data_IF_274949899403
#
_entry.id   IF_274949899403
#
_cell.length_a   1.000
_cell.length_b   1.000
_cell.length_c   1.000
_cell.angle_alpha   90.00
_cell.angle_beta   90.00
_cell.angle_gamma   90.00
#
_symmetry.space_group_name_H-M   'P 1'
#
loop_
_entity.id
_entity.type
_entity.pdbx_description
1 polymer ?
#
# COMPACT_ATOMS: atom_id res chain seq x y z
N UNK A 1 -13.03 27.09 -5.52
CA UNK A 1 -14.61 26.47 -5.70
C UNK A 1 -13.99 25.18 -7.06
N UNK A 2 -14.56 23.93 -6.32
CA UNK A 2 -14.25 22.77 -7.51
C UNK A 2 -15.74 23.03 -8.74
N UNK A 3 -14.86 22.27 -10.08
CA UNK A 3 -15.73 22.26 -11.23
C UNK A 3 -16.18 20.98 -11.47
N UNK A 4 -17.58 20.46 -11.50
CA UNK A 4 -17.39 18.58 -11.70
C UNK A 4 -17.48 19.08 -13.19
N UNK A 5 -16.65 18.08 -13.54
CA UNK A 5 -16.38 17.46 -15.34
C UNK A 5 -17.06 16.32 -15.56
N UNK A 6 -17.79 15.78 -15.20
CA UNK A 6 -18.24 14.68 -15.35
C UNK A 6 -17.78 13.31 -15.41
N UNK A 7 -18.24 12.33 -16.04
CA UNK A 7 -17.39 11.09 -16.15
C UNK A 7 -16.40 10.86 -16.96
N UNK A 8 -15.34 10.11 -16.80
CA UNK A 8 -14.25 9.67 -18.00
C UNK A 8 -15.40 9.68 -19.05
N UNK A 9 -14.16 9.72 -20.14
CA UNK A 9 -14.77 9.29 -21.72
C UNK A 9 -13.79 8.76 -22.40
N UNK A 10 -14.27 6.97 -21.87
CA UNK A 10 -13.69 6.49 -22.89
C UNK A 10 -12.79 6.38 -24.63
N UNK A 11 -11.72 6.17 -25.48
CA UNK A 11 -11.17 6.23 -26.65
C UNK A 11 -12.70 6.15 -27.50
N UNK A 12 -13.42 5.45 -27.27
CA UNK A 12 -14.72 5.04 -28.28
C UNK A 12 -16.01 5.94 -27.91
N UNK A 13 -15.45 6.64 -26.74
CA UNK A 13 -17.04 7.77 -26.74
C UNK A 13 -17.82 7.22 -25.19
N UNK A 14 -17.48 6.23 -24.61
CA UNK A 14 -18.35 5.72 -24.16
C UNK A 14 -17.91 6.42 -22.52
N UNK A 15 -18.96 6.75 -21.66
CA UNK A 15 -18.59 7.08 -20.27
C UNK A 15 -18.11 6.04 -19.30
N UNK A 16 -17.55 6.31 -18.56
CA UNK A 16 -17.06 5.25 -17.30
C UNK A 16 -16.80 5.65 -16.24
N UNK A 17 -16.48 5.05 -14.91
CA UNK A 17 -15.84 5.56 -13.46
C UNK A 17 -15.29 4.62 -13.22
N UNK A 18 -13.95 5.18 -13.33
CA UNK A 18 -12.50 4.33 -12.56
C UNK A 18 -12.66 3.46 -11.28
N UNK A 19 -12.30 2.70 -10.60
CA UNK A 19 -12.25 1.80 -9.26
C UNK A 19 -10.80 2.21 -8.61
N UNK A 20 -10.59 3.06 -7.76
CA UNK A 20 -9.31 3.41 -6.91
C UNK A 20 -9.04 4.73 -8.07
N UNK A 21 -9.38 5.24 -8.78
CA UNK A 21 -8.51 6.19 -9.85
C UNK A 21 -7.05 6.91 -9.04
N UNK A 22 -6.12 6.76 -9.35
CA UNK A 22 -5.00 8.04 -9.23
C UNK A 22 -4.45 8.38 -10.43
N UNK A 23 -4.36 9.99 -10.73
CA UNK A 23 -4.16 11.15 -11.31
C UNK A 23 -2.99 11.12 -11.11
N UNK A 24 -1.91 11.55 -12.19
CA UNK A 24 -0.50 11.46 -12.59
C UNK A 24 -0.50 12.95 -13.65
N UNK A 25 0.46 13.49 -13.11
CA UNK A 25 1.15 14.95 -14.10
C UNK A 25 2.21 14.52 -14.48
N UNK A 26 2.82 14.03 -15.70
CA UNK A 26 4.14 14.12 -15.94
C UNK A 26 5.16 15.15 -16.19
N UNK A 27 6.12 15.55 -16.25
CA UNK A 27 7.38 16.74 -16.61
C UNK A 27 7.11 17.70 -17.52
N UNK A 28 6.86 16.69 -18.65
CA UNK A 28 5.99 17.39 -20.22
C UNK A 28 4.73 17.77 -19.86
N UNK A 29 4.27 17.51 -18.67
CA UNK A 29 2.70 18.21 -18.89
C UNK A 29 1.86 17.16 -19.41
N UNK A 30 1.89 15.53 -19.79
CA UNK A 30 1.36 14.94 -19.59
C UNK A 30 0.43 14.37 -18.77
N UNK A 31 -0.79 14.00 -18.85
CA UNK A 31 -1.64 13.67 -17.94
C UNK A 31 -2.02 12.07 -17.97
N UNK A 32 -1.96 11.72 -16.68
CA UNK A 32 -2.09 10.16 -16.76
C UNK A 32 -3.40 9.69 -15.62
N UNK A 33 -4.21 8.64 -16.01
CA UNK A 33 -4.64 8.02 -14.76
C UNK A 33 -4.12 6.78 -14.89
N UNK A 34 -4.10 6.11 -13.23
CA UNK A 34 -4.39 4.44 -13.07
C UNK A 34 -5.52 4.55 -12.28
N UNK A 35 -5.72 3.20 -12.86
CA UNK A 35 -7.21 2.46 -11.10
C UNK A 35 -7.26 1.13 -11.35
N UNK A 36 -7.77 0.88 -10.86
CA UNK A 36 -8.13 -0.77 -10.71
C UNK A 36 -8.94 -1.25 -11.79
N UNK A 37 -8.82 -2.40 -12.19
CA UNK A 37 -9.24 -3.16 -13.21
C UNK A 37 -9.59 -4.49 -13.26
N UNK A 38 -10.71 -5.03 -13.00
CA UNK A 38 -10.86 -6.93 -13.51
C UNK A 38 -10.89 -7.32 -14.62
N UNK A 39 -10.21 -8.38 -14.63
CA UNK A 39 -10.15 -9.03 -16.10
C UNK A 39 -10.77 -10.18 -16.39
N UNK A 40 -11.99 -10.76 -16.96
CA UNK A 40 -12.74 -11.94 -16.97
C UNK A 40 -11.61 -12.83 -17.53
N UNK A 41 -11.86 -14.19 -16.84
CA UNK A 41 -11.65 -15.17 -16.86
C UNK A 41 -12.22 -15.77 -17.94
N UNK A 42 -11.22 -16.59 -19.40
CA UNK A 42 -12.19 -16.84 -20.09
C UNK A 42 -12.86 -18.30 -20.09
N UNK A 43 -14.09 -18.69 -19.72
CA UNK A 43 -14.46 -20.18 -19.52
C UNK A 43 -14.72 -20.08 -17.67
N UNK A 44 -14.69 -19.05 -16.98
CA UNK A 44 -14.82 -19.04 -15.84
C UNK A 44 -16.07 -17.83 -15.54
N UNK A 45 -17.39 -18.03 -15.60
CA UNK A 45 -17.64 -16.79 -14.94
C UNK A 45 -18.06 -16.64 -13.50
N UNK A 46 -18.14 -15.04 -13.58
CA UNK A 46 -17.92 -14.10 -12.34
C UNK A 46 -16.71 -14.33 -11.90
N UNK A 47 -15.70 -15.32 -12.41
CA UNK A 47 -14.49 -14.68 -12.01
C UNK A 47 -13.53 -13.93 -12.89
N UNK A 48 -12.48 -12.67 -12.38
CA UNK A 48 -11.65 -12.20 -12.78
C UNK A 48 -10.41 -12.27 -12.18
N UNK A 49 -9.59 -11.82 -13.13
CA UNK A 49 -7.91 -10.98 -12.58
C UNK A 49 -8.02 -9.66 -12.21
N UNK A 50 -7.38 -9.44 -11.25
CA UNK A 50 -7.33 -8.19 -10.86
C UNK A 50 -6.07 -7.28 -11.44
N UNK A 51 -5.79 -6.33 -12.22
CA UNK A 51 -4.97 -5.38 -12.84
C UNK A 51 -5.14 -4.03 -12.25
N UNK A 52 -3.63 -3.35 -12.63
CA UNK A 52 -3.58 -1.58 -12.84
C UNK A 52 -3.91 -1.70 -13.55
N UNK A 53 -4.55 -0.90 -14.60
CA UNK A 53 -4.27 0.09 -15.98
C UNK A 53 -4.02 1.46 -15.62
N UNK A 54 -3.62 1.26 -16.74
CA UNK A 54 -3.11 2.85 -16.66
C UNK A 54 -3.87 3.86 -18.45
N UNK A 55 -3.91 4.71 -18.54
CA UNK A 55 -4.69 5.63 -19.53
C UNK A 55 -3.59 6.83 -19.46
N UNK A 56 -3.93 7.39 -20.79
CA UNK A 56 -3.17 8.68 -20.86
C UNK A 56 -4.45 9.72 -21.14
N UNK A 57 -4.40 10.73 -20.50
CA UNK A 57 -5.95 11.70 -20.65
C UNK A 57 -5.51 13.21 -21.30
N UNK A 58 -6.23 13.45 -22.29
CA UNK A 58 -6.24 14.94 -22.88
C UNK A 58 -6.05 15.78 -22.04
N UNK A 59 -5.24 16.51 -22.42
CA UNK A 59 -4.30 17.98 -21.74
C UNK A 59 -5.28 19.05 -21.75
N UNK A 60 -6.25 18.95 -22.40
CA UNK A 60 -7.19 20.00 -22.45
C UNK A 60 -8.39 20.11 -21.97
N UNK A 61 -8.82 18.22 -21.82
CA UNK A 61 -10.11 17.83 -21.58
C UNK A 61 -10.09 16.33 -20.38
N UNK A 62 -9.36 16.56 -19.45
CA UNK A 62 -8.64 15.63 -18.81
C UNK A 62 -9.87 14.67 -18.26
N UNK A 63 -10.51 14.50 -18.50
CA UNK A 63 -11.69 13.33 -18.34
C UNK A 63 -11.75 12.44 -19.82
N UNK A 64 -11.21 13.06 -20.71
CA UNK A 64 -10.74 11.96 -21.70
C UNK A 64 -9.66 11.06 -22.27
N UNK A 65 -10.09 9.81 -22.21
CA UNK A 65 -9.07 8.94 -22.81
C UNK A 65 -8.23 9.20 -24.19
N UNK A 66 -7.17 9.55 -24.25
CA UNK A 66 -6.78 9.75 -25.55
C UNK A 66 -5.48 8.21 -25.88
N UNK A 67 -5.63 7.63 -24.86
CA UNK A 67 -4.21 6.53 -24.78
C UNK A 67 -4.89 5.09 -23.75
N UNK A 68 -4.88 3.98 -23.97
CA UNK A 68 -4.89 2.85 -23.22
C UNK A 68 -6.86 2.17 -23.29
N UNK A 69 -6.88 1.43 -22.50
CA UNK A 69 -6.30 1.00 -21.06
C UNK A 69 -4.97 0.42 -21.61
N UNK A 70 -3.58 0.28 -20.49
CA UNK A 70 -2.82 -0.22 -20.87
C UNK A 70 -2.06 -0.92 -19.19
N UNK A 71 -2.21 -2.23 -19.48
CA UNK A 71 -2.07 -3.52 -18.01
C UNK A 71 -0.97 -2.80 -17.97
N UNK A 72 -0.33 -2.31 -16.21
CA UNK A 72 0.41 -1.72 -15.70
C UNK A 72 1.12 -2.74 -14.78
N UNK A 73 0.24 -3.56 -14.07
CA UNK A 73 0.15 -4.10 -13.27
C UNK A 73 -0.32 -5.62 -13.63
N UNK A 74 -0.47 -7.22 -13.17
CA UNK A 74 -1.46 -7.56 -13.65
C UNK A 74 -1.09 -8.64 -12.38
N UNK A 75 -1.78 -9.16 -11.44
CA UNK A 75 -1.64 -10.25 -10.23
C UNK A 75 -1.21 -11.28 -10.68
N UNK A 76 -0.11 -12.10 -9.64
CA UNK A 76 0.73 -12.74 -9.51
C UNK A 76 0.94 -13.87 -8.57
N UNK A 77 -0.08 -14.57 -7.77
CA UNK A 77 0.02 -15.06 -6.67
C UNK A 77 1.03 -16.13 -6.44
N UNK A 78 1.61 -16.67 -7.57
CA UNK A 78 2.89 -17.95 -7.75
C UNK A 78 3.98 -17.05 -7.36
N UNK A 79 4.46 -15.70 -8.19
CA UNK A 79 5.85 -15.25 -8.04
C UNK A 79 5.56 -14.21 -6.71
N UNK A 80 4.48 -13.67 -6.63
CA UNK A 80 4.23 -12.24 -5.20
C UNK A 80 2.80 -13.17 -4.00
N UNK A 81 4.04 -13.64 -3.43
CA UNK A 81 3.02 -14.26 -2.10
C UNK A 81 1.98 -13.61 -1.24
N UNK A 82 2.36 -12.02 -1.32
CA UNK A 82 1.83 -10.87 -0.80
C UNK A 82 0.65 -10.49 -1.43
N UNK A 83 0.53 -11.21 -2.95
CA UNK A 83 -0.80 -10.95 -3.90
C UNK A 83 -1.77 -11.63 -3.53
N UNK A 84 -1.95 -13.03 -2.54
CA UNK A 84 -2.11 -14.05 -1.94
C UNK A 84 -3.34 -13.95 -1.14
N UNK A 85 -5.08 -14.03 -1.61
CA UNK A 85 -6.10 -14.40 -0.60
C UNK A 85 -5.66 -14.78 0.56
N UNK A 86 -6.57 -14.72 1.67
CA UNK A 86 -6.89 -14.97 3.12
C UNK A 86 -5.96 -14.94 4.31
N UNK A 87 -5.65 -14.74 5.43
CA UNK A 87 -5.24 -13.75 6.82
C UNK A 87 -3.70 -14.12 6.62
N UNK A 88 -3.13 -15.07 6.08
CA UNK A 88 -1.81 -14.95 5.96
C UNK A 88 -1.25 -15.38 4.87
N UNK A 89 -2.13 -14.64 3.85
CA UNK A 89 -1.55 -15.29 2.11
C UNK A 89 -1.40 -16.31 1.66
N UNK A 90 -2.27 -17.54 2.29
CA UNK A 90 -2.57 -18.79 1.99
C UNK A 90 -2.71 -19.24 0.32
N UNK A 91 -3.93 -18.60 0.02
CA UNK A 91 -4.58 -18.76 -1.29
C UNK A 91 -3.58 -18.49 -2.25
N UNK A 92 -2.75 -19.49 -2.88
CA UNK A 92 -1.87 -19.53 -4.46
C UNK A 92 -3.09 -19.48 -5.18
N UNK A 93 -3.96 -19.35 -5.55
CA UNK A 93 -4.91 -19.49 -6.64
C UNK A 93 -5.48 -18.26 -6.72
N UNK A 94 -6.32 -17.47 -5.81
CA UNK A 94 -7.16 -16.27 -5.63
C UNK A 94 -5.39 -14.92 -5.23
N UNK A 95 -6.05 -14.15 -5.70
CA UNK A 95 -5.10 -12.62 -5.36
C UNK A 95 -5.79 -11.64 -5.81
N UNK A 96 -5.14 -10.16 -5.47
CA UNK A 96 -5.65 -9.33 -5.55
C UNK A 96 -4.62 -8.07 -5.61
N UNK A 97 -4.88 -7.14 -6.59
CA UNK A 97 -4.07 -5.68 -6.44
C UNK A 97 -5.17 -4.77 -7.48
N UNK A 98 -4.97 -3.47 -6.36
CA UNK A 98 -5.86 -2.24 -6.45
C UNK A 98 -5.10 -0.99 -6.18
N UNK A 99 -5.84 0.39 -5.95
CA UNK A 99 -5.13 1.31 -4.99
C UNK A 99 -4.20 1.99 -5.72
N UNK A 100 -4.04 1.92 -6.67
CA UNK A 100 -3.00 2.42 -7.28
C UNK A 100 -2.20 3.54 -6.97
N UNK A 101 -1.26 4.27 -6.86
CA UNK A 101 -0.42 5.51 -7.30
C UNK A 101 1.10 5.57 -7.87
N UNK A 102 0.98 6.84 -8.48
CA UNK A 102 2.27 6.39 -9.19
C UNK A 102 3.17 8.10 -8.89
N UNK A 103 4.35 7.58 -7.95
CA UNK A 103 5.86 8.70 -7.93
C UNK A 103 6.57 8.38 -9.42
N UNK A 104 7.16 9.54 -9.31
CA UNK A 104 7.96 9.58 -10.13
C UNK A 104 9.36 10.59 -9.17
N UNK A 105 10.61 9.76 -8.91
CA UNK A 105 11.49 9.78 -7.96
C UNK A 105 12.99 9.67 -9.03
N UNK A 106 13.82 10.99 -9.19
CA UNK A 106 14.95 10.47 -9.92
C UNK A 106 15.24 9.61 -11.49
N UNK A 107 13.70 10.15 -11.88
CA UNK A 107 14.09 10.02 -13.42
C UNK A 107 13.14 8.51 -13.61
N UNK A 108 12.96 7.41 -12.61
CA UNK A 108 12.35 6.28 -12.30
C UNK A 108 10.27 7.02 -11.98
N UNK A 109 9.68 5.56 -12.16
CA UNK A 109 8.46 5.86 -12.09
C UNK A 109 8.36 4.69 -11.07
N UNK A 110 7.69 4.80 -9.91
CA UNK A 110 7.52 3.87 -9.06
C UNK A 110 5.64 3.55 -8.79
N UNK A 111 4.84 2.74 -9.74
CA UNK A 111 3.49 1.98 -9.20
C UNK A 111 3.80 1.32 -7.89
N UNK A 112 3.05 2.38 -6.80
CA UNK A 112 2.68 1.87 -5.39
C UNK A 112 1.29 1.15 -5.81
N UNK A 113 1.26 -0.21 -5.18
CA UNK A 113 -0.03 -0.58 -5.11
C UNK A 113 -0.63 -1.08 -4.34
N UNK A 114 -1.90 -1.73 -3.26
CA UNK A 114 -2.26 -2.39 -2.42
C UNK A 114 -2.99 -4.32 -2.67
N UNK A 115 -2.64 -4.82 -2.00
CA UNK A 115 -3.21 -6.11 -2.05
C UNK A 115 -2.71 -6.64 -0.45
N UNK A 116 -3.53 -8.13 -0.16
CA UNK A 116 -4.48 -8.42 -1.12
C UNK A 116 -6.17 -8.03 -0.55
N UNK A 117 -6.22 -7.98 0.05
CA UNK A 117 -7.27 -7.47 0.85
C UNK A 117 -7.94 -5.94 2.44
N UNK A 118 -8.28 -5.34 2.06
CA UNK A 118 -8.53 -4.47 3.09
C UNK A 118 -9.26 -4.70 3.90
N UNK A 119 -9.65 -5.79 4.28
CA UNK A 119 -10.63 -6.59 5.44
C UNK A 119 -9.42 -7.62 6.52
N UNK A 120 -8.24 -7.30 6.07
CA UNK A 120 -7.22 -8.70 6.62
C UNK A 120 -6.12 -7.97 6.88
N UNK A 121 -5.35 -8.57 8.25
CA UNK A 121 -4.47 -7.90 8.75
C UNK A 121 -3.14 -7.86 7.61
N UNK A 122 -3.18 -8.85 6.90
CA UNK A 122 -1.98 -8.76 5.58
C UNK A 122 -2.17 -7.89 5.01
N UNK A 123 -3.04 -7.13 4.55
CA UNK A 123 -3.67 -5.59 3.70
C UNK A 123 -1.43 -5.22 3.51
N UNK A 124 -1.31 -4.65 2.65
CA UNK A 124 -0.10 -4.36 2.51
C UNK A 124 0.17 -3.35 0.87
N UNK A 125 1.30 -2.54 0.88
CA UNK A 125 1.77 -1.91 -0.45
C UNK A 125 2.77 -2.66 -1.07
N UNK A 126 2.68 -2.76 -2.21
CA UNK A 126 3.97 -3.14 -2.81
C UNK A 126 4.50 -2.48 -4.00
N UNK A 127 5.40 -2.66 -4.82
CA UNK A 127 5.90 -1.32 -5.77
C UNK A 127 6.11 -2.21 -7.06
N UNK A 128 5.96 -1.87 -8.03
CA UNK A 128 6.25 -2.08 -9.28
C UNK A 128 7.06 -0.79 -9.82
N UNK A 129 8.06 -0.87 -10.60
CA UNK A 129 8.91 0.53 -11.08
C UNK A 129 8.91 0.08 -12.48
N UNK A 130 9.29 1.25 -13.27
CA UNK A 130 9.79 1.13 -14.93
C UNK A 130 10.99 2.63 -14.84
N UNK A 131 11.81 2.44 -15.28
CA UNK A 131 12.75 2.98 -16.14
C UNK A 131 12.23 3.71 -17.49
N UNK A 132 11.44 2.92 -17.97
CA UNK A 132 11.09 3.27 -19.73
C UNK A 132 9.89 4.12 -19.73
N UNK A 133 8.82 4.21 -18.68
CA UNK A 133 7.71 5.25 -18.74
C UNK A 133 6.52 5.39 -18.18
N UNK A 134 5.67 5.85 -17.69
CA UNK A 134 4.43 5.55 -16.71
C UNK A 134 3.48 5.05 -17.14
N UNK A 135 4.04 4.34 -18.58
CA UNK A 135 2.58 3.26 -18.92
C UNK A 135 3.25 2.12 -19.56
N UNK A 136 4.44 2.12 -19.42
CA UNK A 136 5.45 0.88 -19.86
C UNK A 136 6.60 0.40 -19.35
N UNK A 137 7.14 -0.84 -19.36
CA UNK A 137 8.45 -1.08 -18.50
C UNK A 137 8.47 -1.75 -16.98
N UNK A 138 6.76 -1.67 -16.21
CA UNK A 138 7.00 -1.99 -15.18
C UNK A 138 7.23 -3.14 -15.11
N UNK A 139 8.69 -3.64 -13.90
CA UNK A 139 8.72 -4.83 -13.48
C UNK A 139 8.59 -5.04 -11.68
N UNK A 140 8.38 -5.70 -11.15
CA UNK A 140 8.36 -5.74 -9.45
C UNK A 140 9.47 -5.47 -9.35
N UNK A 141 9.36 -4.70 -8.02
CA UNK A 141 11.05 -4.81 -6.93
C UNK A 141 11.37 -6.14 -6.14
N UNK A 142 12.34 -6.58 -5.96
CA UNK A 142 12.62 -7.74 -5.37
C UNK A 142 12.73 -7.24 -3.23
N UNK A 143 12.11 -6.05 -3.04
CA UNK A 143 11.79 -5.16 -1.87
C UNK A 143 10.76 -5.62 -1.56
N UNK A 144 9.80 -6.32 -1.69
CA UNK A 144 8.30 -6.42 -1.65
C UNK A 144 8.03 -7.59 -0.49
N UNK A 145 7.36 -6.79 -0.21
CA UNK A 145 5.80 -5.94 0.04
C UNK A 145 6.98 -4.62 0.75
N UNK A 146 6.61 -3.47 0.65
CA UNK A 146 7.04 -2.23 1.02
C UNK A 146 6.43 -1.60 2.31
N UNK A 147 5.10 -2.44 2.51
CA UNK A 147 4.59 -1.89 3.66
C UNK A 147 3.98 -3.37 4.32
N UNK A 148 4.49 -4.19 5.26
CA UNK A 148 3.76 -5.25 5.73
C UNK A 148 4.07 -5.79 7.21
N UNK A 149 3.11 -6.15 7.77
CA UNK A 149 3.24 -6.30 9.26
C UNK A 149 1.36 -7.13 9.60
N UNK A 150 1.18 -7.62 10.11
CA UNK A 150 0.29 -9.16 10.21
C UNK A 150 -0.16 -9.32 11.65
N UNK A 151 0.55 -8.64 12.62
CA UNK A 151 0.64 -8.46 14.36
C UNK A 151 1.35 -7.01 14.96
N UNK A 152 0.45 -6.73 16.53
CA UNK A 152 -0.08 -5.88 16.52
C UNK A 152 -0.41 -4.85 16.77
N UNK A 153 -0.47 -3.24 17.02
CA UNK A 153 -0.94 -1.87 17.00
C UNK A 153 -1.56 -1.87 15.78
N UNK A 154 0.00 -1.97 14.67
CA UNK A 154 -0.31 -1.32 13.23
C UNK A 154 -0.04 -2.64 12.27
N UNK A 155 -1.13 -2.88 12.12
CA UNK A 155 -1.59 -4.00 10.95
C UNK A 155 -2.21 -3.33 9.87
N UNK A 156 -1.96 -4.63 8.80
CA UNK A 156 -2.77 -4.15 7.35
C UNK A 156 -2.50 -2.87 6.89
N UNK A 157 -1.42 -2.53 6.88
CA UNK A 157 -0.41 -1.46 6.07
C UNK A 157 -0.92 -0.96 4.88
N UNK A 158 -2.06 -0.72 4.06
CA UNK A 158 -2.40 -0.57 2.57
C UNK A 158 -3.28 0.06 2.20
N UNK A 159 -3.42 0.37 1.06
CA UNK A 159 -4.17 1.53 0.39
C UNK A 159 -3.60 2.79 0.08
N UNK A 160 -2.41 2.87 -0.31
CA UNK A 160 -1.96 4.02 0.52
C UNK A 160 -0.55 4.79 -0.67
N UNK A 161 -0.13 6.07 -0.29
CA UNK A 161 0.87 6.04 -1.50
C UNK A 161 2.55 6.60 -0.66
N UNK A 162 3.11 7.05 -1.62
CA UNK A 162 4.23 7.48 -1.63
C UNK A 162 4.50 8.78 -1.86
N UNK A 163 5.09 9.74 -1.23
CA UNK A 163 4.95 11.34 -1.52
C UNK A 163 6.40 11.55 -1.28
N UNK A 164 6.17 13.15 -2.02
CA UNK A 164 7.92 13.59 -1.27
C UNK A 164 7.56 14.46 -0.63
N UNK A 165 8.69 14.97 0.84
CA UNK A 165 8.48 15.35 1.69
C UNK A 165 9.26 16.48 1.78
N UNK A 166 9.75 17.31 2.68
CA UNK A 166 10.94 18.36 3.08
C UNK A 166 12.09 17.74 2.89
N UNK A 167 12.77 18.76 2.22
CA UNK A 167 14.56 17.93 2.51
C UNK A 167 14.35 16.60 1.32
N UNK A 168 13.78 16.80 0.11
CA UNK A 168 13.71 15.49 -1.02
C UNK A 168 13.94 14.04 -0.10
N UNK A 169 12.99 14.24 1.68
CA UNK A 169 12.71 13.08 1.87
C UNK A 169 11.60 12.11 0.68
N UNK A 170 11.25 10.71 1.25
CA UNK A 170 10.00 10.33 0.84
C UNK A 170 9.21 9.81 2.39
N UNK A 171 8.14 9.54 1.99
CA UNK A 171 7.33 9.24 2.83
C UNK A 171 6.26 7.94 2.37
N UNK A 172 5.86 7.21 3.31
CA UNK A 172 4.79 6.25 3.21
C UNK A 172 3.71 6.98 3.66
N UNK A 173 2.54 7.03 3.12
CA UNK A 173 1.21 7.31 4.11
C UNK A 173 0.32 5.59 3.66
N UNK A 174 -0.25 5.07 4.33
CA UNK A 174 -1.00 4.36 4.65
C UNK A 174 -2.67 4.04 5.58
N UNK A 175 -3.48 3.41 4.81
CA UNK A 175 -4.48 2.93 5.93
C UNK A 175 -3.96 1.81 7.12
N UNK A 176 -4.95 1.91 8.47
CA UNK A 176 -4.50 0.81 9.17
C UNK A 176 -5.86 0.56 9.82
N UNK A 177 -6.24 -0.56 10.26
CA UNK A 177 -7.74 -0.75 10.96
C UNK A 177 -7.36 0.03 12.44
N UNK A 178 -8.22 0.54 12.87
CA UNK A 178 -8.19 1.38 14.23
C UNK A 178 -9.00 0.31 15.20
N UNK A 179 -9.86 -0.40 14.70
CA UNK A 179 -10.50 -1.72 15.43
C UNK A 179 -10.31 -2.61 14.96
N UNK A 180 -10.73 -3.85 15.27
CA UNK A 180 -10.35 -5.35 15.78
C UNK A 180 -12.43 -5.85 15.19
N UNK A 181 -13.11 -4.79 15.86
CA UNK A 181 -14.92 -5.39 15.21
C UNK A 181 -15.36 -4.24 14.51
N UNK A 182 -14.32 -3.35 13.76
CA UNK A 182 -15.44 -2.35 12.66
C UNK A 182 -13.85 -2.43 11.54
N UNK A 183 -14.10 -3.24 10.25
CA UNK A 183 -12.74 -2.81 9.21
C UNK A 183 -12.86 -2.08 8.78
N UNK A 184 -13.67 -1.34 8.67
CA UNK A 184 -13.79 0.13 7.62
C UNK A 184 -13.36 1.25 8.99
N UNK A 185 -13.20 1.32 9.98
CA UNK A 185 -12.84 2.35 10.88
C UNK A 185 -11.30 2.58 10.08
N UNK A 186 -10.49 3.21 10.17
CA UNK A 186 -9.37 3.38 9.80
C UNK A 186 -8.48 4.29 9.96
N UNK A 187 -7.29 4.76 10.31
CA UNK A 187 -6.54 5.79 10.63
C UNK A 187 -5.17 5.55 9.60
N UNK A 188 -4.89 7.16 9.24
CA UNK A 188 -3.07 6.95 8.66
C UNK A 188 -2.33 6.36 9.25
N UNK A 189 -1.60 5.57 9.16
CA UNK A 189 0.04 5.47 9.44
C UNK A 189 0.87 6.00 8.06
N UNK A 190 1.93 6.10 8.96
CA UNK A 190 3.23 7.27 8.13
C UNK A 190 4.73 6.63 8.39
N UNK A 191 5.61 6.17 7.29
CA UNK A 191 6.40 5.80 7.65
C UNK A 191 7.62 6.57 6.71
N UNK A 192 8.83 6.71 6.88
CA UNK A 192 9.98 7.03 6.08
C UNK A 192 10.22 6.22 5.27
N UNK A 193 10.07 6.26 3.83
CA UNK A 193 10.79 5.81 2.36
C UNK A 193 12.25 6.23 2.40
N UNK A 194 13.19 5.08 1.90
CA UNK A 194 14.11 5.37 1.53
C UNK A 194 14.59 5.07 0.43
N UNK A 195 16.01 4.87 -0.63
CA UNK A 195 15.91 4.16 -2.11
C UNK A 195 17.46 3.78 -1.62
N UNK A 196 17.18 2.54 -1.98
CA UNK A 196 18.39 1.39 -2.05
C UNK A 196 19.38 1.71 -3.39
N UNK A 197 20.81 1.09 -3.32
CA UNK A 197 21.86 1.15 -4.16
C UNK A 197 21.03 0.41 -5.42
N UNK A 198 20.09 -0.29 -5.53
CA UNK A 198 19.42 -0.59 -6.61
C UNK A 198 18.35 0.31 -7.22
N UNK A 199 17.98 1.03 -6.80
CA UNK A 199 16.65 2.66 -7.36
C UNK A 199 15.82 1.83 -6.59
N UNK A 200 15.44 0.45 -5.60
CA UNK A 200 14.27 0.13 -4.98
C UNK A 200 13.85 0.95 -3.47
N UNK A 201 12.51 0.78 -3.96
CA UNK A 201 11.81 1.59 -2.57
C UNK A 201 11.38 0.72 -1.10
N UNK A 202 12.13 1.28 0.25
CA UNK A 202 12.09 0.56 1.24
C UNK A 202 11.60 1.08 2.08
N UNK A 203 10.85 0.47 3.57
CA UNK A 203 10.62 1.23 5.03
C UNK A 203 11.47 0.47 5.81
N UNK A 204 12.35 1.78 6.08
CA UNK A 204 14.11 1.57 7.00
C UNK A 204 13.37 0.80 8.23
N UNK A 205 12.31 1.35 8.76
CA UNK A 205 11.72 1.10 10.29
C UNK A 205 10.63 0.15 9.88
N UNK A 206 10.40 -0.57 8.95
CA UNK A 206 9.23 -1.09 8.48
C UNK A 206 7.84 -0.38 9.01
N UNK A 207 6.90 -1.31 9.09
CA UNK A 207 5.22 -0.66 9.47
C UNK A 207 5.65 -0.33 11.28
N UNK A 208 5.74 0.73 11.66
CA UNK A 208 5.63 0.68 12.65
C UNK A 208 5.23 1.87 13.75
N UNK A 209 4.80 1.42 15.19
CA UNK A 209 3.66 2.08 15.84
C UNK A 209 4.73 3.21 16.38
N UNK A 210 5.64 3.16 16.90
CA UNK A 210 6.61 4.36 16.96
C UNK A 210 6.35 5.66 16.64
N UNK A 211 6.14 6.58 17.06
CA UNK A 211 5.78 7.74 16.67
C UNK A 211 6.58 8.74 16.48
N UNK A 212 6.90 9.25 14.86
CA UNK A 212 7.60 10.04 13.96
C UNK A 212 7.55 11.27 14.22
N UNK A 213 8.80 11.99 14.14
CA UNK A 213 8.70 13.61 13.75
C UNK A 213 7.41 13.86 12.45
N UNK A 214 7.20 14.64 12.57
CA UNK A 214 6.18 15.04 11.41
C UNK A 214 7.40 15.43 10.18
N UNK A 215 6.85 15.35 8.66
CA UNK A 215 7.98 15.70 7.68
C UNK A 215 8.20 17.34 7.92
N UNK A 216 9.64 17.25 8.12
CA UNK A 216 10.01 18.77 7.84
C UNK A 216 11.17 18.66 7.39
N UNK A 217 12.17 19.85 6.99
CA UNK A 217 13.48 20.02 6.09
C UNK A 217 14.64 19.42 6.98
N UNK A 218 14.27 19.43 8.65
CA UNK A 218 15.67 18.77 9.23
C UNK A 218 14.92 17.17 9.59
N UNK A 219 13.99 16.61 8.68
CA UNK A 219 13.69 15.02 8.84
C UNK A 219 15.27 14.25 8.26
N UNK A 220 15.62 13.29 9.14
CA UNK A 220 16.45 12.70 8.14
C UNK A 220 16.13 11.21 7.63
N UNK A 221 16.95 10.35 7.00
CA UNK A 221 16.46 9.36 6.76
C UNK A 221 17.16 7.96 7.39
N UNK A 222 16.36 6.93 6.92
CA UNK A 222 17.20 5.74 7.64
C UNK A 222 16.18 5.31 9.05
N UNK A 223 16.65 3.73 9.20
CA UNK A 223 15.96 3.29 10.00
C UNK A 223 15.88 4.25 11.38
N UNK A 224 14.97 4.24 12.12
CA UNK A 224 14.89 5.05 13.17
C UNK A 224 15.50 6.22 13.29
N UNK A 225 15.95 6.91 12.34
CA UNK A 225 16.65 8.22 12.38
C UNK A 225 15.47 9.26 12.70
N UNK A 226 14.25 9.18 12.23
CA UNK A 226 13.00 10.34 12.18
C UNK A 226 12.03 9.74 13.33
N UNK A 227 12.44 8.40 14.33
CA UNK A 227 11.63 8.25 15.83
C UNK A 227 12.16 9.28 16.49
N UNK A 228 10.80 9.18 17.41
CA UNK A 228 10.86 10.28 18.73
C UNK A 228 11.67 9.59 19.91
N UNK A 229 12.27 8.03 18.90
CA UNK A 229 13.34 7.29 20.39
C UNK A 229 12.33 6.96 21.68
N UNK A 230 10.70 6.65 21.44
CA UNK A 230 10.14 6.06 22.09
C UNK A 230 10.12 5.00 21.69
N UNK A 231 10.45 3.70 22.53
CA UNK A 231 10.92 2.63 22.28
C UNK A 231 9.28 1.68 23.26
N UNK A 232 8.48 0.61 22.70
CA UNK A 232 7.91 0.14 23.87
C UNK A 232 8.40 -0.71 24.37
N UNK A 233 8.93 -0.37 25.69
CA UNK A 233 9.60 -1.16 26.88
C UNK A 233 9.30 -2.69 26.96
N UNK A 234 8.14 -2.65 26.51
CA UNK A 234 8.10 -4.64 26.74
C UNK A 234 8.13 -5.56 25.74
N UNK A 235 7.99 -5.13 24.00
CA UNK A 235 8.18 -5.52 22.97
C UNK A 235 9.76 -6.59 22.79
N UNK A 236 10.50 -6.09 23.61
CA UNK A 236 12.01 -7.19 24.04
C UNK A 236 11.98 -7.96 24.40
N UNK A 237 10.81 -8.49 25.59
CA UNK A 237 11.05 -9.44 26.30
C UNK A 237 9.45 -10.57 26.92
N UNK A 238 9.89 -11.51 26.63
CA UNK A 238 8.68 -12.41 26.88
C UNK A 238 8.18 -12.28 28.15
N UNK A 239 7.27 -11.62 28.52
CA UNK A 239 6.18 -11.81 29.86
C UNK A 239 6.02 -13.25 30.08
N UNK A 240 6.55 -13.13 31.53
CA UNK A 240 6.49 -14.57 32.26
C UNK A 240 5.31 -14.37 33.30
N UNK A 241 4.57 -15.12 34.02
CA UNK A 241 3.49 -14.85 35.22
C UNK A 241 3.26 -16.45 35.66
N UNK A 242 3.38 -16.37 37.08
CA UNK A 242 2.78 -17.01 38.18
C UNK A 242 1.98 -18.51 37.64
N UNK A 243 0.56 -17.63 37.16
CA UNK A 243 -0.62 -17.91 36.64
C UNK A 243 -1.13 -17.15 35.71
N UNK A 244 -1.99 -18.21 34.90
CA UNK A 244 -2.90 -17.26 33.79
C UNK A 244 -3.73 -18.02 33.18
N UNK A 245 -5.26 -17.38 32.67
CA UNK A 245 -6.33 -18.37 32.39
C UNK A 245 -5.99 -18.66 30.39
N UNK A 246 -6.20 -19.91 30.50
CA UNK A 246 -5.69 -20.58 29.13
C UNK A 246 -6.45 -19.12 27.93
N UNK A 247 -5.68 -19.20 26.77
CA UNK A 247 -6.10 -18.23 25.73
C UNK A 247 -6.18 -16.69 26.02
N UNK A 248 -4.95 -16.37 27.26
CA UNK A 248 -4.51 -14.97 28.01
C UNK A 248 -3.63 -15.54 28.45
N UNK A 249 -1.86 -15.92 27.63
CA UNK A 249 -0.93 -15.99 28.19
C UNK A 249 -0.41 -14.66 28.58
N UNK A 250 0.68 -14.61 29.38
CA UNK A 250 1.31 -13.28 29.52
C UNK A 250 2.14 -12.57 28.26
N UNK A 251 2.41 -13.27 27.21
CA UNK A 251 2.93 -12.66 26.10
C UNK A 251 1.99 -11.73 25.41
N UNK A 252 0.48 -11.88 25.61
CA UNK A 252 -0.45 -10.91 25.40
C UNK A 252 -0.61 -9.28 25.93
N UNK A 253 0.21 -9.75 27.03
CA UNK A 253 0.93 -8.05 27.67
C UNK A 253 1.44 -6.93 26.59
N UNK A 254 2.11 -7.81 26.02
CA UNK A 254 3.10 -6.78 25.07
C UNK A 254 3.33 -7.46 23.64
N UNK A 255 2.15 -7.91 23.25
CA UNK A 255 1.85 -8.24 22.01
C UNK A 255 1.61 -7.17 21.00
N UNK A 256 1.36 -6.33 21.41
CA UNK A 256 1.09 -5.04 20.68
C UNK A 256 -0.64 -4.93 19.84
N UNK A 257 -1.16 -5.96 20.50
CA UNK A 257 -2.68 -6.26 19.73
C UNK A 257 -3.31 -6.05 21.03
N UNK A 258 -4.23 -4.89 20.35
CA UNK A 258 -5.41 -3.85 21.61
C UNK A 258 -6.53 -5.37 21.74
N UNK A 259 -6.06 -6.16 20.92
CA UNK A 259 -7.29 -7.88 20.72
C UNK A 259 -7.47 -9.05 21.94
N UNK A 260 -5.97 -8.28 22.17
CA UNK A 260 -5.80 -9.91 23.39
C UNK A 260 -5.16 -9.10 24.80
N UNK A 261 -5.13 -10.03 25.77
CA UNK A 261 -4.71 -9.41 27.04
C UNK A 261 -4.39 -10.88 28.02
N UNK A 262 -3.40 -10.05 28.79
CA UNK A 262 -3.24 -10.96 30.07
C UNK A 262 -4.04 -11.25 30.86
N UNK A 263 -4.86 -12.35 31.22
CA UNK A 263 -5.33 -12.75 32.88
C UNK A 263 -4.68 -13.43 33.87
N UNK A 264 -4.51 -12.77 34.93
CA UNK A 264 -3.82 -13.97 36.19
C UNK A 264 -5.32 -14.94 36.22
N UNK A 265 -5.46 -16.22 36.86
CA UNK A 265 -5.80 -17.01 37.20
C UNK A 265 -6.66 -16.67 38.66
N UNK A 266 -6.24 -16.12 39.31
CA UNK A 266 -6.87 -15.23 40.58
C UNK A 266 -5.32 -14.29 41.07
#
# INVERSE_FOLDING_TARGET
PFTEMGPFISRDGTPFVPCDPCLFTDDDGRIYMYAFRGVDIPGREGEFISTVVGYELDRTNPVRVVNGPVTVIRQNTHANWWERQGGYNQDEEFGWVEGPHLLKHNGRYYMIYASPDTCTPNYCMAVYYSDEGPLTGFVCQKKNPLTYRIEGLVKGAGHGCVEHGPGNTLWAFYTIPARSTHEYERRIGMDLVDVDENGELFCPSGVTFTPQYIPSADTKKGAGENSTHELPVNTRYIPTASSFVAGREPHFSSDESPLTWWQPCD
#
